data_IF_816509167428
#
_entry.id   IF_816509167428
#
_cell.length_a   1.000
_cell.length_b   1.000
_cell.length_c   1.000
_cell.angle_alpha   90.00
_cell.angle_beta   90.00
_cell.angle_gamma   90.00
#
_symmetry.space_group_name_H-M   'P 1'
#
loop_
_entity.id
_entity.type
_entity.pdbx_description
1 polymer ?
#
# COMPACT_ATOMS: atom_id res chain seq x y z
N UNK A 1 6.52 -7.86 -8.80
CA UNK A 1 5.89 -6.28 -9.16
C UNK A 1 5.96 -6.47 -10.88
N UNK A 2 5.15 -5.95 -11.00
CA UNK A 2 4.55 -5.86 -12.78
C UNK A 2 3.93 -4.38 -12.96
N UNK A 3 4.87 -3.75 -13.83
CA UNK A 3 5.12 -2.55 -14.26
C UNK A 3 4.50 -2.60 -15.87
N UNK A 4 3.31 -2.30 -16.12
CA UNK A 4 3.08 -2.84 -17.35
C UNK A 4 2.76 -1.13 -17.84
N UNK A 5 2.22 -0.09 -17.17
CA UNK A 5 2.09 1.21 -17.90
C UNK A 5 3.23 2.17 -18.77
N UNK A 6 4.31 1.70 -18.33
CA UNK A 6 5.44 2.49 -18.32
C UNK A 6 6.59 2.22 -18.77
N UNK A 7 7.68 1.87 -19.35
CA UNK A 7 8.80 1.99 -19.96
C UNK A 7 10.01 2.63 -19.85
N UNK A 8 10.82 2.48 -19.60
CA UNK A 8 12.06 3.50 -19.75
C UNK A 8 12.37 3.82 -21.75
N UNK A 9 12.58 5.27 -21.87
CA UNK A 9 12.95 5.26 -23.19
C UNK A 9 13.38 4.21 -24.08
N UNK A 10 15.17 3.96 -23.21
CA UNK A 10 15.87 2.96 -24.24
C UNK A 10 15.06 1.58 -23.74
N UNK A 11 14.11 1.36 -23.42
CA UNK A 11 13.22 -0.26 -23.52
C UNK A 11 13.13 -0.55 -24.71
N UNK A 12 13.28 -1.45 -25.39
CA UNK A 12 13.62 -2.05 -26.28
C UNK A 12 12.10 -2.31 -27.25
N UNK A 13 11.30 -2.26 -26.18
CA UNK A 13 9.62 -2.44 -26.94
C UNK A 13 9.61 -0.74 -27.43
N UNK A 14 9.78 0.14 -26.66
CA UNK A 14 9.85 1.69 -26.99
C UNK A 14 10.79 1.93 -28.68
N UNK A 15 11.84 1.14 -28.24
CA UNK A 15 12.83 1.79 -29.63
C UNK A 15 12.52 1.20 -30.86
N UNK A 16 11.90 0.19 -30.68
CA UNK A 16 11.07 -0.64 -31.84
C UNK A 16 9.74 -0.25 -32.33
N UNK A 17 9.17 0.08 -31.11
CA UNK A 17 7.81 0.50 -31.39
C UNK A 17 7.55 1.91 -30.52
N UNK A 18 8.30 3.07 -31.33
CA UNK A 18 7.69 4.23 -30.02
C UNK A 18 5.90 5.43 -30.80
N UNK A 19 5.64 4.02 -31.62
CA UNK A 19 4.04 4.48 -31.75
C UNK A 19 2.74 3.26 -30.60
N UNK A 20 3.73 2.68 -29.94
CA UNK A 20 3.16 1.83 -29.09
C UNK A 20 2.85 3.34 -27.89
N UNK A 21 3.36 4.28 -27.50
CA UNK A 21 3.27 4.50 -26.51
C UNK A 21 2.21 5.76 -26.89
N UNK A 22 2.10 6.32 -25.42
CA UNK A 22 0.79 7.71 -25.46
C UNK A 22 1.47 8.89 -26.22
N UNK A 23 0.69 10.15 -26.55
CA UNK A 23 1.27 10.72 -27.12
C UNK A 23 2.33 11.73 -26.02
N UNK A 24 3.25 12.23 -26.18
CA UNK A 24 4.06 13.16 -25.10
C UNK A 24 3.55 14.35 -25.22
N UNK A 25 2.92 14.61 -26.11
CA UNK A 25 1.93 16.11 -25.90
C UNK A 25 0.97 15.71 -25.69
N UNK A 26 -0.25 16.88 -24.79
CA UNK A 26 -1.64 16.87 -25.16
C UNK A 26 -2.17 17.82 -26.32
N UNK A 27 -3.47 17.74 -26.47
CA UNK A 27 -3.68 18.23 -27.52
C UNK A 27 -3.75 19.85 -27.77
N UNK A 28 -3.78 20.19 -26.56
CA UNK A 28 -3.53 21.74 -26.74
C UNK A 28 -2.14 22.04 -26.38
N UNK A 29 -1.40 21.10 -27.07
CA UNK A 29 0.46 21.52 -27.09
C UNK A 29 1.37 21.82 -25.49
N UNK A 30 0.39 21.00 -24.36
CA UNK A 30 1.26 21.41 -23.28
C UNK A 30 2.30 19.90 -22.79
N UNK A 31 3.31 19.60 -22.55
CA UNK A 31 3.90 18.22 -22.08
C UNK A 31 2.72 17.37 -21.33
N UNK A 32 2.62 16.47 -21.74
CA UNK A 32 1.77 15.39 -21.13
C UNK A 32 2.55 14.17 -19.98
N UNK A 33 3.43 15.26 -19.45
CA UNK A 33 3.94 14.48 -18.06
C UNK A 33 3.48 14.86 -16.75
N UNK A 34 3.46 13.50 -15.87
CA UNK A 34 2.64 13.88 -14.73
C UNK A 34 1.27 14.77 -14.15
N UNK A 35 0.70 14.56 -15.10
CA UNK A 35 -1.10 15.05 -15.11
C UNK A 35 -1.51 13.53 -14.66
N UNK A 36 -1.41 13.30 -13.49
CA UNK A 36 -2.07 12.44 -13.25
C UNK A 36 -3.37 11.95 -12.70
N UNK A 37 -4.01 12.96 -12.39
CA UNK A 37 -5.38 13.37 -13.10
C UNK A 37 -6.22 13.60 -14.19
N UNK A 38 -5.53 14.59 -14.39
CA UNK A 38 -5.96 15.15 -15.64
C UNK A 38 -6.08 14.43 -17.12
N UNK A 39 -4.87 13.65 -17.54
CA UNK A 39 -4.29 12.66 -18.77
C UNK A 39 -4.35 11.46 -17.65
N UNK A 40 -4.91 10.71 -17.04
CA UNK A 40 -4.72 9.62 -15.90
C UNK A 40 -4.52 8.55 -17.01
N UNK A 41 -4.99 7.84 -18.09
CA UNK A 41 -4.54 7.22 -18.82
C UNK A 41 -3.28 7.15 -19.69
N UNK A 42 -3.23 8.17 -20.12
CA UNK A 42 -1.90 8.93 -21.04
C UNK A 42 -0.52 9.66 -20.92
N UNK A 43 -1.28 10.60 -19.64
CA UNK A 43 0.50 10.99 -18.98
C UNK A 43 1.55 9.95 -19.33
N UNK A 44 2.91 10.30 -19.29
CA UNK A 44 3.88 9.89 -18.65
C UNK A 44 3.89 10.40 -17.27
N UNK A 45 5.19 9.02 -17.00
CA UNK A 45 5.63 8.98 -16.11
C UNK A 45 6.74 10.55 -15.40
N UNK A 46 7.75 10.57 -16.48
CA UNK A 46 8.40 11.13 -17.29
C UNK A 46 8.81 11.38 -18.29
N UNK A 47 9.63 12.32 -18.64
CA UNK A 47 9.92 12.57 -20.09
C UNK A 47 11.22 11.82 -20.95
N UNK A 48 11.47 11.33 -20.08
CA UNK A 48 12.51 9.55 -20.57
C UNK A 48 11.21 8.61 -20.08
N UNK A 49 9.99 8.39 -19.71
CA UNK A 49 9.79 7.25 -18.71
C UNK A 49 8.06 7.43 -19.61
N UNK A 50 7.72 6.72 -21.24
CA UNK A 50 6.61 6.57 -21.71
C UNK A 50 6.00 5.72 -21.66
N UNK A 51 4.57 6.28 -21.58
CA UNK A 51 3.54 5.24 -20.96
C UNK A 51 2.62 4.50 -22.11
N UNK A 52 3.01 3.27 -21.98
CA UNK A 52 2.57 2.31 -23.17
C UNK A 52 0.92 2.96 -23.55
N UNK A 53 0.02 2.88 -24.66
CA UNK A 53 -1.07 2.68 -25.32
C UNK A 53 -1.82 1.35 -25.25
N UNK A 54 -2.10 0.69 -23.82
CA UNK A 54 -2.73 -0.33 -23.51
C UNK A 54 -4.14 -0.40 -23.59
N UNK A 55 -4.88 0.66 -24.38
CA UNK A 55 -5.74 0.80 -25.02
C UNK A 55 -5.89 0.18 -26.71
N UNK A 56 -4.77 -0.06 -27.08
CA UNK A 56 -4.05 -0.98 -28.48
C UNK A 56 -4.18 -2.04 -27.69
N UNK A 57 -5.11 -2.80 -28.54
CA UNK A 57 -5.04 -4.21 -28.48
C UNK A 57 -3.82 -5.35 -28.61
N UNK A 58 -3.02 -4.65 -29.77
CA UNK A 58 -1.46 -5.23 -29.72
C UNK A 58 -0.84 -4.80 -28.74
N UNK A 59 -0.71 -3.71 -28.14
CA UNK A 59 -0.02 -3.53 -27.15
C UNK A 59 -0.10 -4.39 -25.79
N UNK A 60 -1.75 -4.47 -25.70
CA UNK A 60 -2.44 -4.93 -24.10
C UNK A 60 -1.91 -6.59 -24.44
N UNK A 61 -2.04 -7.16 -25.63
CA UNK A 61 -1.90 -8.97 -25.82
C UNK A 61 -0.31 -8.75 -25.26
N UNK A 62 0.83 -8.28 -25.99
CA UNK A 62 2.03 -8.28 -25.85
C UNK A 62 2.20 -7.97 -23.90
N UNK A 63 1.78 -7.22 -23.46
CA UNK A 63 2.19 -6.86 -22.14
C UNK A 63 1.22 -7.60 -21.67
N UNK A 64 0.37 -8.71 -21.89
CA UNK A 64 -0.57 -9.33 -20.80
C UNK A 64 0.34 -10.88 -20.96
N UNK A 65 0.53 -10.93 -22.16
CA UNK A 65 1.59 -12.32 -22.15
C UNK A 65 2.78 -12.52 -21.65
N UNK A 66 3.27 -10.80 -21.61
CA UNK A 66 4.55 -11.24 -21.03
C UNK A 66 4.57 -11.26 -19.29
N UNK A 67 3.27 -10.76 -19.06
CA UNK A 67 3.30 -10.94 -17.58
C UNK A 67 2.85 -12.48 -17.52
N UNK A 68 2.34 -13.45 -17.89
CA UNK A 68 1.72 -14.76 -18.07
C UNK A 68 3.40 -15.81 -17.66
N UNK A 69 4.37 -15.31 -18.11
CA UNK A 69 5.57 -15.93 -18.30
C UNK A 69 6.01 -16.36 -17.05
N UNK A 70 5.95 -15.29 -15.91
CA UNK A 70 6.20 -15.79 -14.64
C UNK A 70 5.32 -16.61 -14.44
N UNK A 71 4.30 -16.50 -14.09
CA UNK A 71 3.09 -17.88 -13.97
C UNK A 71 3.27 -19.17 -14.29
N UNK A 72 3.32 -19.16 -15.36
CA UNK A 72 3.75 -20.28 -16.65
C UNK A 72 5.32 -20.94 -16.56
N UNK A 73 6.18 -20.30 -16.07
CA UNK A 73 7.47 -20.88 -16.36
C UNK A 73 7.96 -20.41 -14.64
N UNK A 74 8.01 -19.64 -14.10
CA UNK A 74 8.14 -19.48 -12.66
C UNK A 74 7.49 -19.36 -11.73
N UNK A 75 6.31 -19.98 -11.91
CA UNK A 75 5.39 -20.40 -10.37
C UNK A 75 5.13 -19.28 -9.80
N UNK A 76 4.95 -18.20 -10.12
CA UNK A 76 4.68 -17.13 -9.03
C UNK A 76 3.17 -17.15 -8.58
N UNK A 77 2.64 -16.80 -7.24
CA UNK A 77 1.72 -16.89 -7.10
C UNK A 77 0.50 -15.62 -6.90
N UNK A 78 1.33 -14.26 -7.44
CA UNK A 78 0.50 -12.98 -7.53
C UNK A 78 1.38 -11.91 -8.53
N UNK A 79 0.61 -10.92 -8.49
CA UNK A 79 1.43 -9.74 -8.72
C UNK A 79 0.62 -8.40 -7.57
N UNK A 80 1.88 -7.58 -7.49
CA UNK A 80 1.60 -6.20 -7.40
C UNK A 80 1.72 -5.64 -8.61
N UNK A 81 0.53 -4.81 -9.43
CA UNK A 81 0.22 -4.01 -10.02
C UNK A 81 1.08 -2.54 -9.60
N UNK A 82 2.37 -1.99 -10.47
CA UNK A 82 2.50 -0.97 -10.46
C UNK A 82 1.79 -0.18 -11.34
N UNK A 83 1.16 1.55 -10.17
CA UNK A 83 0.62 2.58 -11.38
C UNK A 83 -1.22 2.29 -11.64
N UNK A 84 -1.33 1.47 -11.16
CA UNK A 84 -2.69 0.59 -11.45
C UNK A 84 -3.75 1.84 -11.59
N UNK A 85 -4.01 3.19 -11.21
CA UNK A 85 -4.29 4.12 -11.60
C UNK A 85 -4.49 4.69 -12.83
N UNK A 86 -3.61 4.44 -13.64
CA UNK A 86 -2.97 4.92 -14.89
C UNK A 86 -3.20 3.84 -16.07
N UNK A 87 -3.55 2.47 -15.50
CA UNK A 87 -4.22 1.42 -16.79
C UNK A 87 -5.73 1.07 -16.74
N UNK A 88 -5.70 1.43 -17.81
CA UNK A 88 -7.18 0.86 -18.56
C UNK A 88 -7.60 0.05 -18.45
N UNK A 89 -8.82 -0.15 -18.18
CA UNK A 89 -9.83 -1.25 -17.68
C UNK A 89 -9.66 -2.57 -18.40
N UNK A 90 -9.91 -1.90 -19.41
CA UNK A 90 -9.23 -3.14 -20.71
C UNK A 90 -8.54 -4.14 -20.56
N UNK A 91 -7.58 -3.34 -20.05
CA UNK A 91 -6.14 -4.44 -20.14
C UNK A 91 -6.37 -5.05 -18.67
N UNK A 92 -6.90 -4.54 -17.81
CA UNK A 92 -6.60 -5.38 -16.13
C UNK A 92 -8.00 -6.34 -16.66
N UNK A 93 -8.94 -6.39 -17.17
CA UNK A 93 -9.93 -7.74 -17.41
C UNK A 93 -8.75 -8.34 -18.23
N UNK A 94 -8.10 -8.18 -19.35
CA UNK A 94 -7.34 -8.98 -20.35
C UNK A 94 -6.79 -9.76 -19.73
N UNK A 95 -5.98 -9.00 -19.05
CA UNK A 95 -4.56 -9.54 -17.86
C UNK A 95 -5.80 -10.94 -16.85
N UNK A 96 -6.51 -10.40 -15.95
CA UNK A 96 -7.05 -10.96 -15.20
C UNK A 96 -7.73 -12.08 -15.97
N UNK A 97 -8.35 -11.99 -16.81
CA UNK A 97 -8.85 -13.02 -17.69
C UNK A 97 -7.61 -14.39 -18.49
N UNK A 98 -6.68 -13.98 -18.60
CA UNK A 98 -5.69 -15.12 -19.22
C UNK A 98 -4.82 -15.40 -18.40
N UNK A 99 -4.52 -14.71 -16.96
CA UNK A 99 -3.94 -15.18 -15.80
C UNK A 99 -5.19 -16.01 -15.10
N UNK A 100 -6.28 -16.08 -15.23
CA UNK A 100 -7.37 -17.51 -14.67
C UNK A 100 -7.43 -18.70 -15.59
N UNK A 101 -6.80 -18.15 -16.54
CA UNK A 101 -7.15 -19.28 -17.77
C UNK A 101 -5.68 -20.13 -17.76
N UNK A 102 -4.70 -19.58 -17.36
CA UNK A 102 -3.24 -20.09 -16.81
C UNK A 102 -2.80 -21.04 -15.82
N UNK A 103 -4.00 -20.40 -15.04
CA UNK A 103 -3.27 -21.20 -13.84
C UNK A 103 -4.75 -21.79 -12.91
N UNK A 104 -5.10 -23.23 -12.31
CA UNK A 104 -6.07 -23.60 -12.03
C UNK A 104 -5.98 -22.95 -10.17
N UNK A 105 -4.94 -22.71 -9.50
CA UNK A 105 -4.81 -22.18 -8.87
C UNK A 105 -4.91 -20.47 -8.50
N UNK A 106 -5.52 -19.74 -7.88
CA UNK A 106 -5.59 -18.26 -7.50
C UNK A 106 -4.34 -17.58 -6.93
N UNK A 107 -4.38 -16.80 -8.40
CA UNK A 107 -2.74 -15.76 -8.52
C UNK A 107 -3.86 -14.37 -7.97
N UNK A 108 -3.38 -14.18 -6.67
CA UNK A 108 -3.62 -13.13 -6.08
C UNK A 108 -2.99 -11.66 -6.77
N UNK A 109 -4.03 -10.88 -7.25
CA UNK A 109 -3.42 -9.45 -7.54
C UNK A 109 -4.03 -8.72 -6.55
N UNK A 110 -2.74 -7.90 -6.16
CA UNK A 110 -3.17 -6.54 -5.55
C UNK A 110 -2.54 -4.84 -6.70
N UNK A 111 -3.34 -4.10 -6.65
CA UNK A 111 -2.85 -2.68 -7.62
C UNK A 111 -2.34 -2.04 -6.63
N UNK A 112 -1.77 -0.64 -7.00
CA UNK A 112 -1.63 0.58 -6.95
C UNK A 112 -2.20 1.71 -7.51
N UNK A 113 -3.32 2.41 -6.26
CA UNK A 113 -3.93 3.36 -6.87
C UNK A 113 -3.58 4.40 -5.73
N UNK A 114 -3.03 5.97 -6.00
CA UNK A 114 -3.66 6.58 -4.68
C UNK A 114 -5.15 7.61 -5.81
N UNK A 115 -6.27 7.94 -5.32
CA UNK A 115 -7.07 8.53 -5.56
C UNK A 115 -8.37 8.30 -4.61
N UNK A 116 -9.31 8.67 -4.85
CA UNK A 116 -10.79 8.46 -4.14
C UNK A 116 -10.81 6.95 -3.97
N UNK A 117 -12.01 6.52 -3.23
CA UNK A 117 -12.48 5.13 -2.62
C UNK A 117 -13.01 4.50 -3.64
N UNK A 118 -13.92 5.67 -4.58
CA UNK A 118 -14.40 5.23 -5.42
C UNK A 118 -13.85 4.30 -6.72
N UNK A 119 -12.47 5.13 -7.17
CA UNK A 119 -11.58 5.10 -7.93
C UNK A 119 -10.59 3.63 -7.77
N UNK A 120 -10.60 3.37 -6.46
CA UNK A 120 -9.93 2.35 -5.69
C UNK A 120 -10.89 1.16 -5.89
N UNK A 121 -11.75 1.44 -5.54
CA UNK A 121 -12.87 -0.09 -6.13
C UNK A 121 -13.07 0.01 -7.41
N UNK A 122 -13.18 0.48 -7.64
CA UNK A 122 -13.71 0.66 -9.32
C UNK A 122 -12.71 -0.80 -10.31
N UNK A 123 -11.38 -0.48 -9.46
CA UNK A 123 -10.51 -2.17 -10.20
C UNK A 123 -10.67 -3.29 -9.58
N UNK A 124 -11.46 -3.17 -8.08
CA UNK A 124 -11.70 -4.34 -7.32
C UNK A 124 -12.68 -4.98 -8.44
N UNK A 125 -13.05 -6.61 -7.94
CA UNK A 125 -13.68 -7.29 -8.12
C UNK A 125 -13.81 -8.88 -9.19
N UNK A 126 -14.86 -9.09 -9.33
CA UNK A 126 -15.08 -10.00 -10.85
C UNK A 126 -14.27 -9.54 -12.05
N UNK A 127 -13.85 -10.29 -12.20
CA UNK A 127 -12.48 -10.34 -13.48
C UNK A 127 -12.03 -8.82 -13.10
N UNK A 128 -11.15 -8.24 -12.34
CA UNK A 128 -10.63 -7.20 -12.09
C UNK A 128 -9.65 -8.20 -11.15
N UNK A 129 -8.71 -6.70 -10.68
CA UNK A 129 -7.96 -7.64 -9.35
C UNK A 129 -8.39 -7.46 -8.63
N UNK A 130 -7.99 -8.57 -7.53
CA UNK A 130 -8.49 -8.90 -5.77
C UNK A 130 -8.76 -8.04 -5.17
N UNK A 131 -7.45 -7.18 -4.99
CA UNK A 131 -7.37 -5.53 -4.15
C UNK A 131 -6.91 -4.68 -4.48
N UNK A 132 -6.77 -3.41 -3.50
CA UNK A 132 -5.82 -2.46 -3.89
C UNK A 132 -5.13 -1.99 -2.49
N UNK A 133 -3.68 -1.43 -2.61
CA UNK A 133 -3.35 -0.77 -1.41
C UNK A 133 -4.72 0.10 -0.73
N UNK A 134 -4.55 0.34 0.71
CA UNK A 134 -5.64 0.76 1.41
C UNK A 134 -4.95 2.05 1.47
N UNK A 135 -4.74 2.67 0.59
CA UNK A 135 -3.95 4.37 0.93
C UNK A 135 -4.47 5.37 1.55
N UNK A 136 -5.39 5.37 1.62
CA UNK A 136 -6.30 6.38 2.74
C UNK A 136 -6.52 6.14 4.02
N UNK A 137 -6.86 5.02 3.80
CA UNK A 137 -6.63 4.15 5.68
C UNK A 137 -5.23 4.25 6.17
N UNK A 138 -4.10 4.10 5.16
CA UNK A 138 -2.66 4.06 5.60
C UNK A 138 -2.43 5.89 5.87
N UNK A 139 -2.81 6.55 5.30
CA UNK A 139 -2.30 8.18 5.49
C UNK A 139 -3.03 8.34 6.70
N UNK A 140 -4.02 7.50 7.43
CA UNK A 140 -4.89 8.82 8.10
C UNK A 140 -4.76 8.06 9.53
N UNK A 141 -3.75 6.50 9.48
CA UNK A 141 -3.47 5.77 10.17
C UNK A 141 -1.60 6.00 10.82
N UNK A 142 -1.55 6.63 9.51
CA UNK A 142 0.04 7.16 9.39
C UNK A 142 0.03 8.57 10.36
N UNK A 143 -0.76 9.41 9.74
CA UNK A 143 -1.13 10.75 10.55
C UNK A 143 -1.22 10.56 12.16
N UNK A 144 -2.67 9.51 12.75
CA UNK A 144 -3.29 9.34 13.57
C UNK A 144 -1.91 8.49 14.86
N UNK A 145 -1.09 7.99 14.18
CA UNK A 145 0.15 7.65 15.12
C UNK A 145 1.14 8.07 15.01
N UNK A 146 1.88 8.89 14.38
CA UNK A 146 2.94 9.85 14.21
C UNK A 146 2.72 11.28 14.56
N UNK A 147 1.99 11.77 14.53
CA UNK A 147 1.46 13.07 14.87
C UNK A 147 1.54 13.86 16.25
N UNK A 148 2.23 14.35 16.64
CA UNK A 148 1.44 14.73 18.01
C UNK A 148 0.45 15.35 18.22
N UNK A 149 -0.19 15.18 19.25
CA UNK A 149 -1.57 15.66 19.61
C UNK A 149 -2.69 15.27 18.78
N UNK A 150 -2.51 14.36 17.46
CA UNK A 150 -3.18 13.78 16.77
C UNK A 150 -4.59 13.15 17.35
N UNK A 151 -5.64 12.91 16.69
CA UNK A 151 -6.82 12.38 17.36
C UNK A 151 -7.62 11.58 16.55
N UNK A 152 -8.14 10.39 16.59
CA UNK A 152 -8.37 8.98 15.65
C UNK A 152 -9.34 9.31 15.12
N UNK A 153 -9.86 10.70 14.94
CA UNK A 153 -11.21 11.06 14.50
C UNK A 153 -11.02 10.88 12.94
N UNK A 154 -9.80 11.44 12.07
CA UNK A 154 -9.70 11.15 10.96
C UNK A 154 -9.66 10.00 10.27
N UNK A 155 -9.02 8.69 11.38
CA UNK A 155 -8.62 7.42 11.35
C UNK A 155 -10.18 6.56 11.21
N UNK A 156 -10.49 6.90 12.01
CA UNK A 156 -11.95 6.41 11.89
C UNK A 156 -12.79 6.47 10.95
N UNK A 157 -12.80 8.01 10.25
CA UNK A 157 -13.48 8.43 9.21
C UNK A 157 -13.13 7.48 7.72
N UNK A 158 -12.05 7.32 8.04
CA UNK A 158 -11.19 6.57 6.95
C UNK A 158 -11.49 4.92 6.72
N UNK A 159 -11.74 4.27 7.76
CA UNK A 159 -12.11 3.06 8.17
C UNK A 159 -13.27 2.83 8.09
N UNK A 160 -14.25 4.15 7.97
CA UNK A 160 -15.47 3.42 8.04
C UNK A 160 -16.15 3.94 6.27
N UNK A 161 -15.33 4.85 6.16
CA UNK A 161 -15.29 4.77 4.10
C UNK A 161 -14.69 3.74 3.46
N UNK A 162 -13.13 2.81 3.89
CA UNK A 162 -12.86 1.97 3.63
C UNK A 162 -13.95 0.84 3.74
N UNK A 163 -14.90 -0.10 4.94
CA UNK A 163 -16.03 -0.23 5.52
C UNK A 163 -17.11 -0.39 3.94
N UNK A 164 -17.42 0.90 3.97
CA UNK A 164 -18.49 1.48 3.05
C UNK A 164 -18.47 1.27 1.52
N UNK A 165 -16.79 1.17 1.36
CA UNK A 165 -16.54 0.97 -0.58
C UNK A 165 -16.00 -0.67 -0.87
N UNK A 166 -15.25 -0.95 0.16
CA UNK A 166 -14.71 -2.44 -0.14
C UNK A 166 -15.31 -3.55 1.08
N UNK A 167 -16.62 -3.11 1.76
CA UNK A 167 -17.20 -4.58 2.62
C UNK A 167 -16.51 -4.86 3.89
N UNK A 168 -16.60 -5.64 4.24
CA UNK A 168 -16.28 -6.19 5.77
C UNK A 168 -15.61 -7.32 5.92
N UNK A 169 -15.49 -7.74 4.21
CA UNK A 169 -14.47 -9.10 4.27
C UNK A 169 -13.95 -9.06 2.77
N UNK A 170 -13.39 -7.72 2.86
CA UNK A 170 -12.45 -7.08 1.82
C UNK A 170 -10.96 -7.61 1.54
N UNK A 171 -10.19 -7.71 0.80
CA UNK A 171 -8.60 -8.22 0.47
C UNK A 171 -7.80 -7.33 0.76
N UNK A 172 -8.39 -5.92 0.64
CA UNK A 172 -7.67 -4.79 0.24
C UNK A 172 -5.92 -4.88 1.31
N UNK A 173 -4.80 -4.33 0.92
CA UNK A 173 -3.87 -4.39 1.75
C UNK A 173 -3.70 -3.05 2.04
N UNK A 174 -3.36 -3.40 4.06
CA UNK A 174 -3.45 -2.52 5.00
C UNK A 174 -1.48 -2.06 5.41
N UNK A 175 -0.89 -1.64 4.52
CA UNK A 175 0.60 -1.60 4.48
C UNK A 175 0.89 -0.65 6.18
N UNK A 176 1.91 -0.97 6.27
CA UNK A 176 2.71 -0.28 7.33
C UNK A 176 3.77 0.97 6.77
N UNK A 177 4.12 0.77 5.59
CA UNK A 177 4.90 1.48 4.82
C UNK A 177 5.35 1.12 3.00
N UNK A 178 5.75 1.65 2.46
CA UNK A 178 6.54 1.16 1.32
C UNK A 178 7.47 1.82 0.57
N UNK A 179 7.90 1.18 -0.61
CA UNK A 179 9.36 2.03 -0.64
C UNK A 179 9.48 3.89 -1.37
N UNK A 180 8.18 4.18 -1.41
CA UNK A 180 8.06 5.77 -1.58
C UNK A 180 7.24 6.50 -1.22
N UNK A 181 7.93 6.31 0.52
CA UNK A 181 7.30 6.96 1.38
C UNK A 181 8.42 6.68 2.69
N UNK A 182 8.37 7.70 3.39
CA UNK A 182 8.96 8.15 4.83
C UNK A 182 9.16 6.97 5.79
N UNK A 183 9.92 6.57 6.34
CA UNK A 183 10.27 5.42 7.35
C UNK A 183 9.38 6.00 8.35
N UNK A 184 8.19 4.88 8.66
CA UNK A 184 6.98 5.22 9.87
C UNK A 184 7.42 5.55 11.42
N UNK A 185 8.40 4.67 11.52
CA UNK A 185 9.74 4.59 12.87
C UNK A 185 10.16 6.44 13.07
N UNK A 186 10.87 7.02 11.71
CA UNK A 186 11.20 8.32 11.96
C UNK A 186 10.75 9.41 12.12
N UNK A 187 9.26 9.17 11.97
CA UNK A 187 8.24 10.25 11.89
C UNK A 187 7.67 9.90 13.06
N UNK A 188 7.59 8.60 13.67
CA UNK A 188 6.91 8.68 15.06
C UNK A 188 7.80 9.28 16.14
N UNK A 189 8.92 8.76 15.71
CA UNK A 189 10.42 9.29 16.66
C UNK A 189 10.74 11.01 17.02
N UNK A 190 9.86 11.53 15.85
CA UNK A 190 9.80 12.98 16.15
C UNK A 190 11.19 13.25 14.83
N UNK A 191 11.94 12.61 14.38
CA UNK A 191 13.52 12.48 14.02
C UNK A 191 12.78 13.44 12.22
N UNK A 192 11.70 13.30 11.70
CA UNK A 192 11.19 13.82 10.75
C UNK A 192 9.35 14.60 10.81
N UNK A 193 9.22 15.46 9.83
CA UNK A 193 8.46 16.20 9.69
C UNK A 193 7.12 15.99 8.86
N UNK A 194 5.54 16.30 9.23
CA UNK A 194 4.91 16.13 7.67
C UNK A 194 5.28 17.57 7.33
N UNK A 195 5.96 18.60 7.63
CA UNK A 195 5.93 19.63 7.05
C UNK A 195 7.41 19.78 6.15
N UNK A 196 8.38 19.00 6.47
CA UNK A 196 9.54 18.88 5.93
C UNK A 196 9.69 17.87 4.36
N UNK A 197 10.52 18.30 3.49
CA UNK A 197 10.67 17.08 2.18
C UNK A 197 11.44 15.80 3.03
N UNK A 198 11.08 14.69 3.15
CA UNK A 198 11.70 13.78 3.58
C UNK A 198 12.80 13.29 2.69
N UNK A 199 12.52 13.50 1.59
CA UNK A 199 13.88 12.90 0.43
C UNK A 199 14.65 13.87 0.56
N UNK A 200 14.98 15.04 0.44
CA UNK A 200 15.68 16.21 0.66
C UNK A 200 16.55 15.69 2.09
N UNK A 201 15.63 15.72 2.95
CA UNK A 201 16.32 15.12 4.92
C UNK A 201 16.89 14.10 4.28
N UNK A 202 16.48 12.99 3.55
CA UNK A 202 17.45 11.79 3.53
C UNK A 202 18.83 12.05 3.28
N UNK A 203 18.89 12.69 1.98
CA UNK A 203 20.31 12.97 1.20
C UNK A 203 21.28 14.11 2.08
N UNK A 204 20.73 15.06 2.45
CA UNK A 204 21.32 15.98 3.26
C UNK A 204 21.86 15.83 4.85
N UNK A 205 21.02 14.82 5.78
CA UNK A 205 21.07 14.39 6.92
C UNK A 205 21.47 13.17 7.53
N UNK A 206 21.72 13.00 7.97
CA UNK A 206 21.71 10.96 8.68
C UNK A 206 20.12 11.30 9.81
N UNK A 207 19.38 10.23 9.64
CA UNK A 207 18.08 9.98 10.15
C UNK A 207 18.32 9.00 11.05
N UNK A 208 18.28 9.34 12.67
CA UNK A 208 18.84 8.80 13.27
C UNK A 208 17.51 7.56 13.64
N UNK A 209 18.34 6.63 14.14
CA UNK A 209 17.74 5.63 15.07
C UNK A 209 16.58 5.63 15.75
N UNK A 210 15.38 4.69 15.62
CA UNK A 210 14.07 5.38 16.54
C UNK A 210 14.41 5.72 17.51
N UNK A 211 13.49 6.31 18.58
CA UNK A 211 13.31 6.60 20.27
C UNK A 211 12.23 5.48 20.70
N UNK A 212 12.35 5.32 21.87
CA UNK A 212 11.41 4.23 22.44
C UNK A 212 9.89 4.82 21.95
N UNK A 213 9.43 5.93 21.57
CA UNK A 213 7.86 6.52 20.91
C UNK A 213 8.31 5.66 19.56
N UNK A 214 9.06 5.97 19.12
CA UNK A 214 9.33 4.90 17.67
C UNK A 214 8.72 3.73 17.59
N UNK A 215 9.37 2.81 18.41
CA UNK A 215 9.43 1.00 18.52
C UNK A 215 7.67 1.03 18.94
N UNK A 216 7.26 1.94 20.23
CA UNK A 216 5.57 2.12 20.58
C UNK A 216 4.77 2.06 19.58
N UNK A 217 4.97 3.20 18.94
CA UNK A 217 4.09 3.54 17.48
C UNK A 217 4.33 2.95 16.70
N UNK A 218 5.44 2.22 16.31
CA UNK A 218 5.57 0.95 15.37
C UNK A 218 4.74 -0.22 15.32
N UNK A 219 4.83 -0.66 16.35
CA UNK A 219 4.08 -1.65 17.00
C UNK A 219 2.30 -1.63 17.33
N UNK A 220 2.09 -0.24 17.53
CA UNK A 220 0.72 -0.32 17.31
C UNK A 220 0.06 0.05 16.16
N UNK A 221 0.93 0.37 14.94
CA UNK A 221 0.38 0.62 14.02
C UNK A 221 0.27 -0.60 13.08
N UNK A 222 1.23 -1.83 13.45
CA UNK A 222 0.71 -3.46 13.58
C UNK A 222 -0.32 -3.70 13.89
N UNK A 223 -0.44 -3.84 15.03
CA UNK A 223 -2.01 -3.80 16.28
C UNK A 223 -3.47 -3.46 14.92
N UNK A 224 -2.80 -1.65 14.40
CA UNK A 224 -3.80 -1.25 14.08
C UNK A 224 -4.50 -2.39 12.96
N UNK A 225 -3.18 -2.95 11.71
CA UNK A 225 -3.72 -2.98 10.38
C UNK A 225 -3.75 -4.74 10.90
N UNK A 226 -3.69 -5.66 12.02
CA UNK A 226 -4.35 -6.78 12.21
C UNK A 226 -5.95 -6.90 12.85
N UNK A 227 -5.69 -5.79 13.25
CA UNK A 227 -7.68 -5.05 14.13
C UNK A 227 -8.32 -5.06 12.89
N UNK A 228 -8.16 -4.72 11.52
CA UNK A 228 -8.62 -4.50 10.59
C UNK A 228 -9.41 -5.23 9.57
N UNK A 229 -10.52 -5.64 8.58
CA UNK A 229 -10.79 -6.36 7.81
C UNK A 229 -9.14 -6.08 6.69
N UNK A 230 -9.09 -6.83 5.91
CA UNK A 230 -8.13 -6.97 5.00
C UNK A 230 -6.73 -7.24 4.60
N UNK A 231 -5.76 -7.57 4.21
CA UNK A 231 -4.60 -8.31 4.57
C UNK A 231 -3.50 -6.87 4.84
N UNK A 232 -2.82 -7.70 6.00
CA UNK A 232 -1.51 -6.64 6.78
C UNK A 232 -0.24 -7.11 5.64
N UNK A 233 -0.27 -6.05 5.10
CA UNK A 233 1.30 -5.83 4.64
C UNK A 233 1.78 -4.93 5.43
N UNK A 234 3.69 -5.56 5.77
CA UNK A 234 4.40 -5.43 6.36
C UNK A 234 5.38 -4.79 5.35
N UNK A 235 5.94 -3.87 5.19
CA UNK A 235 6.94 -3.35 4.43
C UNK A 235 8.80 -3.73 4.94
N UNK A 236 9.13 -4.04 4.78
CA UNK A 236 10.61 -4.51 5.03
C UNK A 236 11.42 -3.66 5.75
N UNK A 237 11.99 -4.44 6.90
CA UNK A 237 12.35 -3.33 8.12
C UNK A 237 11.66 -2.75 9.51
N UNK A 238 9.81 -3.08 8.86
CA UNK A 238 9.47 -2.41 9.76
C UNK A 238 8.98 -3.02 10.89
N UNK A 239 9.26 -4.43 10.67
CA UNK A 239 9.05 -5.28 11.80
C UNK A 239 10.35 -5.33 12.74
N UNK A 240 11.25 -4.24 12.59
CA UNK A 240 12.35 -3.61 13.59
C UNK A 240 12.87 -2.20 13.25
N UNK A 241 11.40 -1.61 12.98
CA UNK A 241 11.53 -0.20 12.98
C UNK A 241 12.55 0.66 12.46
N UNK A 242 12.89 0.09 11.25
CA UNK A 242 14.21 0.39 10.22
C UNK A 242 14.02 1.89 9.94
N UNK A 243 14.94 2.68 9.87
CA UNK A 243 14.63 3.96 10.27
C UNK A 243 15.00 4.48 8.66
N UNK A 244 14.64 5.55 8.14
CA UNK A 244 14.95 6.34 7.02
C UNK A 244 13.90 7.58 6.37
N UNK A 245 14.43 8.73 5.73
CA UNK A 245 14.21 9.69 5.27
C UNK A 245 12.59 8.81 4.10
N UNK A 246 12.85 9.63 3.29
CA UNK A 246 11.87 8.74 1.50
C UNK A 246 13.21 8.37 0.86
N UNK A 247 12.77 7.73 -0.60
CA UNK A 247 13.36 7.44 -1.55
C UNK A 247 15.18 8.26 -1.83
N UNK A 248 15.97 7.82 -1.88
CA UNK A 248 16.43 6.26 -1.31
C UNK A 248 16.66 5.94 0.46
N UNK A 249 17.12 7.08 1.00
CA UNK A 249 17.10 6.55 2.30
C UNK A 249 16.30 5.51 3.13
N UNK A 250 14.95 5.34 2.75
CA UNK A 250 14.03 4.55 3.11
C UNK A 250 14.18 2.98 2.85
N UNK A 251 15.33 2.71 1.88
CA UNK A 251 15.63 1.55 1.20
C UNK A 251 16.92 1.28 1.22
N UNK A 252 16.88 1.31 2.94
CA UNK A 252 18.11 0.76 3.70
C UNK A 252 18.32 -0.74 3.35
N UNK A 253 19.94 -1.37 3.65
CA UNK A 253 19.62 -3.07 3.64
C UNK A 253 19.26 -3.18 5.24
N UNK A 254 19.03 -4.28 5.07
CA UNK A 254 18.23 -5.18 5.97
C UNK A 254 19.44 -5.66 6.96
N UNK A 255 19.45 -5.11 7.99
CA UNK A 255 20.16 -5.77 9.57
C UNK A 255 19.20 -7.58 9.97
N UNK A 256 20.49 -8.05 9.89
CA UNK A 256 20.13 -9.37 10.27
C UNK A 256 20.25 -9.61 11.93
N UNK A 257 21.52 -8.78 12.53
CA UNK A 257 21.83 -8.71 13.65
C UNK A 257 20.90 -7.83 14.63
N UNK A 258 19.97 -8.37 15.24
CA UNK A 258 19.34 -7.37 15.93
C UNK A 258 18.91 -7.09 17.12
N UNK A 259 19.11 -5.57 17.41
CA UNK A 259 18.77 -5.02 18.92
C UNK A 259 18.11 -5.55 20.01
N UNK A 260 18.36 -5.83 20.98
CA UNK A 260 17.45 -5.87 22.07
C UNK A 260 15.88 -5.48 21.97
N UNK A 261 16.04 -3.95 21.32
CA UNK A 261 14.52 -3.78 21.06
C UNK A 261 14.11 -4.40 19.61
N UNK A 262 15.27 -4.16 18.56
CA UNK A 262 14.17 -4.92 17.44
C UNK A 262 14.05 -6.01 17.43
N UNK A 263 14.61 -6.59 18.31
CA UNK A 263 14.17 -8.59 18.47
C UNK A 263 12.47 -8.34 19.22
N UNK A 264 12.64 -7.75 20.79
CA UNK A 264 11.43 -7.43 21.12
C UNK A 264 10.51 -6.91 20.00
N UNK A 265 10.32 -5.75 19.64
CA UNK A 265 9.36 -5.41 18.38
C UNK A 265 8.92 -6.64 17.30
N UNK A 266 10.21 -6.68 16.93
CA UNK A 266 10.00 -7.99 15.95
C UNK A 266 9.05 -9.44 16.52
N UNK A 267 9.45 -10.18 17.55
CA UNK A 267 8.63 -10.86 18.37
C UNK A 267 6.87 -10.52 18.46
N UNK A 268 7.10 -9.41 18.76
CA UNK A 268 5.35 -8.90 19.41
C UNK A 268 4.64 -8.67 17.82
N UNK A 269 5.24 -8.55 16.97
CA UNK A 269 4.59 -8.61 15.55
C UNK A 269 4.75 -9.82 15.24
N UNK A 270 5.44 -10.74 15.06
CA UNK A 270 5.25 -12.39 15.18
C UNK A 270 4.06 -12.78 15.55
N UNK A 271 4.20 -12.75 17.21
CA UNK A 271 2.74 -12.94 17.66
C UNK A 271 1.37 -12.21 17.26
N UNK A 272 1.48 -10.80 16.79
CA UNK A 272 0.44 -10.38 16.03
C UNK A 272 0.33 -10.94 15.17
N UNK A 273 0.97 -11.43 14.03
CA UNK A 273 0.58 -12.12 12.81
C UNK A 273 -0.27 -13.63 13.15
N UNK A 274 0.53 -14.00 13.98
CA UNK A 274 0.10 -15.77 14.43
C UNK A 274 -0.83 -15.41 15.33
N UNK A 275 -1.60 -14.34 15.65
CA UNK A 275 -2.56 -14.13 16.17
C UNK A 275 -3.63 -14.09 14.95
N UNK A 276 -3.28 -13.48 14.27
CA UNK A 276 -4.22 -13.24 13.01
C UNK A 276 -4.41 -14.31 12.17
N UNK A 277 -3.51 -15.46 12.09
CA UNK A 277 -3.60 -16.43 11.72
C UNK A 277 -4.72 -17.59 11.98
N UNK A 278 -4.91 -17.32 13.17
CA UNK A 278 -5.35 -18.60 14.64
C UNK A 278 -6.73 -17.67 14.84
N UNK A 279 -6.70 -16.75 14.86
CA UNK A 279 -8.22 -16.02 15.05
C UNK A 279 -9.12 -15.84 14.18
N UNK A 280 -10.20 -16.74 14.51
CA UNK A 280 -11.66 -16.57 13.42
C UNK A 280 -11.89 -15.13 12.97
N UNK A 281 -12.15 -14.60 14.15
CA UNK A 281 -12.35 -13.21 14.63
C UNK A 281 -11.73 -12.29 13.19
N UNK A 282 -10.67 -12.40 13.72
CA UNK A 282 -9.85 -11.53 13.19
C UNK A 282 -9.60 -11.53 11.54
N UNK A 283 -10.48 -12.97 11.00
CA UNK A 283 -10.32 -13.19 9.84
C UNK A 283 -11.45 -13.12 8.64
N UNK A 284 -12.45 -13.27 9.82
CA UNK A 284 -14.05 -13.30 9.07
C UNK A 284 -14.80 -12.72 10.25
N UNK A 285 -14.56 -11.86 10.76
CA UNK A 285 -15.03 -11.48 12.44
C UNK A 285 -16.25 -9.90 11.43
N UNK A 286 -17.26 -9.66 12.04
CA UNK A 286 -17.80 -8.30 11.88
C UNK A 286 -16.77 -7.59 12.64
N UNK A 287 -16.60 -6.17 11.76
CA UNK A 287 -16.47 -5.28 12.59
C UNK A 287 -17.04 -4.09 13.18
N UNK A 288 -17.02 -3.40 14.30
CA UNK A 288 -17.73 -2.75 15.18
C UNK A 288 -16.57 -1.70 15.91
N UNK A 289 -17.13 -0.22 15.54
CA UNK A 289 -15.60 0.78 16.13
C UNK A 289 -16.63 1.54 16.78
N UNK A 290 -15.87 2.02 18.16
CA UNK A 290 -16.20 2.52 19.44
C UNK A 290 -15.15 3.37 19.48
N UNK A 291 -15.42 5.06 19.43
CA UNK A 291 -14.51 6.44 20.28
C UNK A 291 -15.34 6.98 20.78
N UNK A 292 -15.10 6.92 22.29
CA UNK A 292 -15.24 7.41 23.24
C UNK A 292 -15.47 8.87 23.79
N UNK A 293 -13.79 9.60 23.48
CA UNK A 293 -13.03 10.13 23.15
C UNK A 293 -12.34 9.89 21.74
N UNK A 294 -12.06 12.00 21.30
CA UNK A 294 -11.32 11.49 19.99
C UNK A 294 -9.93 10.91 20.26
N UNK A 295 -9.25 10.24 21.63
CA UNK A 295 -7.94 9.76 21.42
C UNK A 295 -8.28 8.73 21.74
N UNK A 296 -9.70 7.76 21.91
CA UNK A 296 -9.21 6.50 22.31
C UNK A 296 -10.11 5.87 20.87
N UNK A 297 -9.69 4.94 19.90
CA UNK A 297 -10.51 4.49 19.46
C UNK A 297 -10.59 2.83 19.78
N UNK A 298 -11.71 1.88 19.91
CA UNK A 298 -12.15 0.24 20.61
C UNK A 298 -12.69 0.14 18.79
N UNK A 299 -11.69 -0.98 18.40
CA UNK A 299 -12.00 -1.98 17.31
C UNK A 299 -12.40 -3.35 17.87
N UNK A 300 -13.70 -3.77 17.87
CA UNK A 300 -14.40 -5.16 18.05
C UNK A 300 -14.28 -5.94 16.88
N UNK A 301 -13.91 -7.08 16.40
CA UNK A 301 -13.74 -7.98 15.75
C UNK A 301 -14.79 -9.53 16.47
N UNK A 302 -15.69 -9.80 15.69
CA UNK A 302 -16.36 -10.83 16.62
C UNK A 302 -16.73 -11.31 15.31
N UNK A 303 -17.01 -12.74 15.75
CA UNK A 303 -17.35 -14.02 14.50
C UNK A 303 -17.98 -15.27 15.68
N UNK A 304 -18.92 -15.65 15.49
CA UNK A 304 -19.65 -16.41 16.27
C UNK A 304 -19.32 -16.03 17.88
N UNK A 305 -19.47 -16.70 18.40
CA UNK A 305 -19.04 -16.88 19.82
C UNK A 305 -17.74 -16.08 20.11
N UNK A 306 -16.50 -16.24 19.44
CA UNK A 306 -14.93 -15.67 19.63
C UNK A 306 -15.40 -13.93 19.23
N UNK A 307 -14.72 -12.84 20.56
CA UNK A 307 -14.66 -11.85 19.91
C UNK A 307 -13.24 -10.96 20.61
N UNK A 308 -12.78 -10.49 19.69
CA UNK A 308 -11.19 -9.49 20.08
C UNK A 308 -11.54 -8.04 19.88
N UNK A 309 -11.03 -7.56 21.09
CA UNK A 309 -10.90 -6.05 21.34
C UNK A 309 -9.83 -5.39 21.23
N UNK A 310 -8.95 -4.59 20.59
CA UNK A 310 -8.39 -3.98 20.14
C UNK A 310 -9.20 -2.47 20.92
N UNK A 311 -8.01 -1.58 21.77
CA UNK A 311 -7.54 -0.16 22.81
C UNK A 311 -6.72 0.39 22.27
N UNK A 312 -6.87 1.30 21.20
CA UNK A 312 -5.81 2.73 21.01
C UNK A 312 -6.16 3.67 21.70
N UNK A 313 -4.75 4.22 22.27
CA UNK A 313 -5.12 5.42 23.41
C UNK A 313 -4.08 6.08 22.84
N UNK A 314 -4.48 7.65 22.72
CA UNK A 314 -2.88 8.92 21.95
C UNK A 314 -3.17 9.90 22.98
N UNK A 315 -3.84 9.69 24.11
CA UNK A 315 -3.86 10.48 24.80
C UNK A 315 -2.20 10.58 26.23
N UNK A 316 -2.10 11.46 27.11
CA UNK A 316 -1.16 11.14 27.80
C UNK A 316 -1.37 10.68 28.91
N UNK A 317 -2.84 9.91 29.21
CA UNK A 317 -3.96 9.78 30.37
C UNK A 317 -4.14 7.94 29.88
N UNK A 318 -4.18 7.34 30.96
CA UNK A 318 -4.59 6.15 31.12
C UNK A 318 -6.22 5.83 30.57
N UNK A 319 -6.99 5.60 29.39
CA UNK A 319 -8.00 5.77 29.27
C UNK A 319 -8.41 4.42 28.85
N UNK A 320 -9.84 3.92 29.74
CA UNK A 320 -10.38 2.84 29.17
C UNK A 320 -11.64 2.30 28.53
#
# INVERSE_FOLDING_TARGET
DYVANHVHELHPVFQKHPNWATNKYTADGRLNTQLWDEERLTTWFDTFMPTLELRNDTVAELMSDSALVWITEYDFDGFRHDATKHIPMNFTRLLTQKIRAASDDHVYQIGETYGSDELIASYVGSGKVDAQFNFNLYDAAFEAFTQEGATFDRLRKALESSLTYYGHHHLMGNISGNQDKPRFSSMASGHLSMSEDSKLAGWTREIPEPTERGYRKMAAMHAFNISVPGIPILYYGDEIALHGGNDPDNRKMMPFDFSPRQQELFDRIARLNENRTNIMALNYGSTTLHQPDPNVLNIVRKYMEQEVRFFFNNSNEDRY
#
